data_IF_515534909171
#
_entry.id   IF_515534909171
#
_cell.length_a   1.000
_cell.length_b   1.000
_cell.length_c   1.000
_cell.angle_alpha   90.00
_cell.angle_beta   90.00
_cell.angle_gamma   90.00
#
_symmetry.space_group_name_H-M   'P 1'
#
loop_
_entity.id
_entity.type
_entity.pdbx_description
1 polymer ?
#
# COMPACT_ATOMS: atom_id res chain seq x y z
N UNK A 1 -28.94 -12.06 -7.64
CA UNK A 1 -30.28 -11.46 -7.67
C UNK A 1 -29.88 -10.14 -7.61
N UNK A 2 -29.67 -8.88 -8.19
CA UNK A 2 -29.63 -7.37 -8.42
C UNK A 2 -30.48 -7.45 -6.89
N UNK A 3 -30.63 -6.95 -6.13
CA UNK A 3 -31.09 -5.67 -4.69
C UNK A 3 -31.39 -4.49 -5.37
N UNK A 4 -32.47 -4.13 -5.32
CA UNK A 4 -33.04 -2.48 -5.67
C UNK A 4 -31.72 -1.64 -4.43
N UNK A 5 -31.44 -0.77 -5.42
CA UNK A 5 -30.72 -0.13 -4.36
C UNK A 5 -31.53 0.97 -3.76
N UNK A 6 -30.94 1.26 -2.43
CA UNK A 6 -31.69 1.92 -1.54
C UNK A 6 -31.50 3.48 -1.28
N UNK A 7 -30.92 4.13 -2.48
CA UNK A 7 -31.40 5.72 -2.57
C UNK A 7 -30.65 5.92 -4.40
N UNK A 8 -31.36 5.98 -4.84
CA UNK A 8 -31.34 6.49 -5.98
C UNK A 8 -30.50 7.56 -6.44
N UNK A 9 -29.88 8.09 -6.91
CA UNK A 9 -29.11 9.28 -7.28
C UNK A 9 -29.06 9.50 -8.97
N UNK A 10 -29.84 8.88 -9.77
CA UNK A 10 -29.38 8.56 -10.81
C UNK A 10 -29.48 10.06 -11.95
N UNK A 11 -28.26 10.26 -12.63
CA UNK A 11 -28.20 11.47 -13.03
C UNK A 11 -28.55 12.97 -12.11
N UNK A 12 -28.14 12.53 -10.51
CA UNK A 12 -28.19 13.70 -10.53
C UNK A 12 -27.11 14.92 -10.11
N UNK A 13 -27.43 16.11 -9.60
CA UNK A 13 -25.99 17.21 -10.16
C UNK A 13 -25.63 17.19 -8.49
N UNK A 14 -24.83 16.93 -8.05
CA UNK A 14 -23.70 16.72 -6.93
C UNK A 14 -22.42 17.32 -6.82
N UNK A 15 -22.68 18.11 -7.80
CA UNK A 15 -21.31 19.49 -8.89
C UNK A 15 -20.85 20.38 -7.27
N UNK A 16 -19.70 20.00 -6.96
CA UNK A 16 -19.26 20.79 -6.17
C UNK A 16 -19.63 20.55 -4.62
N UNK A 17 -20.13 19.37 -4.34
CA UNK A 17 -20.54 19.21 -3.22
C UNK A 17 -19.28 18.59 -2.01
N UNK A 18 -19.93 19.01 -1.26
CA UNK A 18 -19.38 18.69 -0.27
C UNK A 18 -19.35 16.82 0.69
N UNK A 19 -18.87 15.71 0.24
CA UNK A 19 -19.48 14.64 0.57
C UNK A 19 -18.60 13.80 1.15
N UNK A 20 -18.05 14.53 2.37
CA UNK A 20 -17.25 13.94 3.78
C UNK A 20 -17.69 12.67 4.67
N UNK A 21 -17.49 11.41 4.30
CA UNK A 21 -18.30 10.57 5.38
C UNK A 21 -19.03 10.05 4.29
N UNK A 22 -19.66 10.69 2.95
CA UNK A 22 -21.30 9.96 2.75
C UNK A 22 -20.98 8.91 2.70
N UNK A 23 -22.22 7.89 2.97
CA UNK A 23 -22.15 6.68 2.30
C UNK A 23 -23.25 6.32 0.84
N UNK A 24 -22.48 6.07 -0.04
CA UNK A 24 -23.34 5.91 -1.29
C UNK A 24 -23.08 4.15 -1.25
N UNK A 25 -23.45 3.34 -0.25
CA UNK A 25 -23.27 1.99 -0.28
C UNK A 25 -25.12 1.33 -1.05
N UNK A 26 -24.49 0.91 -2.09
CA UNK A 26 -25.68 0.50 -2.90
C UNK A 26 -26.69 1.14 -3.90
N UNK A 27 -26.15 2.74 -3.48
CA UNK A 27 -26.62 3.80 -4.13
C UNK A 27 -26.34 3.80 -6.22
N UNK A 28 -27.77 3.91 -6.14
CA UNK A 28 -27.31 4.05 -7.93
C UNK A 28 -26.64 5.56 -8.36
N UNK A 29 -25.67 6.02 -8.96
CA UNK A 29 -24.96 6.97 -9.03
C UNK A 29 -25.01 6.83 -10.54
N UNK A 30 -25.47 6.02 -11.52
CA UNK A 30 -25.77 6.47 -12.88
C UNK A 30 -25.79 7.72 -13.79
N UNK A 31 -24.55 7.74 -14.31
CA UNK A 31 -24.81 9.02 -14.85
C UNK A 31 -24.59 10.27 -13.90
N UNK A 32 -24.88 10.40 -12.70
CA UNK A 32 -24.38 11.30 -11.95
C UNK A 32 -23.38 12.28 -12.01
N UNK A 33 -23.79 13.52 -12.02
CA UNK A 33 -21.93 14.50 -12.07
C UNK A 33 -22.12 15.13 -10.31
N UNK A 34 -20.80 14.65 -10.27
CA UNK A 34 -19.99 15.13 -8.83
C UNK A 34 -18.57 15.90 -9.19
N UNK A 35 -18.55 16.77 -10.73
CA UNK A 35 -17.43 17.41 -11.30
C UNK A 35 -17.06 18.32 -9.91
N UNK A 36 -15.97 18.50 -9.55
CA UNK A 36 -15.34 19.65 -8.56
C UNK A 36 -15.83 19.00 -7.13
N UNK A 37 -16.59 18.05 -6.86
CA UNK A 37 -16.97 17.86 -5.52
C UNK A 37 -15.45 17.24 -4.82
N UNK A 38 -15.87 17.68 -3.25
CA UNK A 38 -14.81 17.45 -2.53
C UNK A 38 -15.02 15.90 -1.57
N UNK A 39 -15.11 15.05 -2.02
CA UNK A 39 -15.43 13.59 -1.44
C UNK A 39 -14.67 13.18 -0.80
N UNK A 40 -14.18 12.82 0.66
CA UNK A 40 -13.48 12.16 1.79
C UNK A 40 -13.98 11.52 2.54
N UNK A 41 -13.31 10.13 2.31
CA UNK A 41 -13.74 9.37 3.51
C UNK A 41 -15.36 8.07 3.20
N UNK A 42 -15.89 8.80 2.04
CA UNK A 42 -16.95 8.27 1.42
C UNK A 42 -16.75 6.98 0.73
N UNK A 43 -17.78 6.04 1.21
CA UNK A 43 -18.11 4.58 1.30
C UNK A 43 -19.12 4.50 -0.22
N UNK A 44 -18.37 3.84 -1.42
CA UNK A 44 -18.99 3.74 -2.82
C UNK A 44 -18.99 1.88 -2.57
N UNK A 45 -19.08 1.17 -2.15
CA UNK A 45 -18.94 0.16 -2.39
C UNK A 45 -20.63 -0.58 -2.76
N UNK A 46 -20.40 -1.45 -3.53
CA UNK A 46 -21.79 -1.76 -4.33
C UNK A 46 -22.73 -0.98 -5.53
N UNK A 47 -22.00 0.20 -5.18
CA UNK A 47 -22.50 1.67 -5.91
C UNK A 47 -22.38 1.53 -7.44
N UNK A 48 -23.32 2.32 -8.21
CA UNK A 48 -23.01 2.01 -9.37
C UNK A 48 -23.17 3.53 -10.09
N UNK A 49 -21.88 3.47 -10.51
CA UNK A 49 -21.53 4.47 -11.20
C UNK A 49 -21.32 4.75 -12.77
N UNK A 50 -21.92 3.81 -13.21
CA UNK A 50 -21.27 3.82 -14.93
C UNK A 50 -21.63 5.76 -15.59
N UNK A 51 -20.93 5.68 -15.97
CA UNK A 51 -20.52 7.38 -16.81
C UNK A 51 -21.08 8.42 -15.63
N UNK A 52 -20.51 7.93 -14.26
CA UNK A 52 -21.02 9.43 -13.66
C UNK A 52 -19.41 10.28 -13.88
N UNK A 53 -19.39 11.62 -13.43
CA UNK A 53 -18.68 12.14 -13.62
C UNK A 53 -18.25 12.95 -12.44
N UNK A 54 -16.75 12.40 -12.19
CA UNK A 54 -15.90 13.06 -11.18
C UNK A 54 -14.97 13.89 -11.24
N UNK A 55 -15.09 14.56 -12.53
CA UNK A 55 -13.74 15.17 -13.24
C UNK A 55 -13.52 16.31 -12.05
N UNK A 56 -12.17 16.93 -12.13
CA UNK A 56 -11.42 18.04 -11.29
C UNK A 56 -12.15 17.49 -9.75
N UNK A 57 -12.26 17.00 -9.58
CA UNK A 57 -12.32 16.13 -7.78
C UNK A 57 -11.31 15.87 -7.05
N UNK A 58 -11.28 15.82 -5.70
CA UNK A 58 -10.29 15.62 -5.15
C UNK A 58 -11.23 14.40 -3.95
N UNK A 59 -10.40 13.04 -4.26
CA UNK A 59 -10.89 12.07 -3.69
C UNK A 59 -9.91 11.77 -2.74
N UNK A 60 -9.91 12.14 -1.38
CA UNK A 60 -9.13 11.75 0.08
C UNK A 60 -9.79 10.23 0.77
N UNK A 61 -8.83 9.69 0.66
CA UNK A 61 -9.08 8.22 1.61
C UNK A 61 -10.30 7.15 0.95
N UNK A 62 -10.96 7.23 -0.80
CA UNK A 62 -11.95 6.81 -1.12
C UNK A 62 -11.47 5.21 -1.66
N UNK A 63 -12.14 3.77 -1.71
CA UNK A 63 -12.07 2.68 -2.08
C UNK A 63 -13.02 2.72 -3.16
N UNK A 64 -12.40 2.90 -4.41
CA UNK A 64 -13.51 2.00 -5.67
C UNK A 64 -13.07 0.99 -6.22
N UNK A 65 -13.16 -0.21 -4.76
CA UNK A 65 -12.39 -1.22 -5.60
C UNK A 65 -13.54 -2.39 -5.99
N UNK A 66 -13.42 -3.28 -6.71
CA UNK A 66 -14.94 -3.96 -6.72
C UNK A 66 -15.57 -3.37 -7.46
N UNK A 67 -15.80 -2.41 -8.37
CA UNK A 67 -16.45 -1.80 -8.50
C UNK A 67 -16.88 -2.31 -10.36
N UNK A 68 -18.10 -1.79 -10.76
CA UNK A 68 -18.31 -2.12 -12.01
C UNK A 68 -18.97 -0.81 -12.80
N UNK A 69 -18.09 0.07 -12.90
CA UNK A 69 -18.12 1.18 -13.56
C UNK A 69 -17.59 2.19 -15.00
N UNK A 70 -17.88 1.38 -16.07
CA UNK A 70 -17.71 1.70 -17.30
C UNK A 70 -18.13 3.06 -17.50
N UNK A 71 -17.11 3.63 -18.34
CA UNK A 71 -17.43 4.97 -18.65
C UNK A 71 -17.14 6.31 -17.38
N UNK A 72 -16.76 5.89 -16.40
CA UNK A 72 -16.75 6.99 -15.20
C UNK A 72 -15.30 7.66 -15.79
N UNK A 73 -15.62 9.05 -15.49
CA UNK A 73 -14.90 9.92 -15.45
C UNK A 73 -13.99 10.23 -13.99
N UNK A 74 -12.51 10.36 -14.03
CA UNK A 74 -11.65 11.01 -13.04
C UNK A 74 -10.57 12.09 -13.62
N UNK A 75 -11.13 12.62 -14.95
CA UNK A 75 -10.40 13.47 -15.32
C UNK A 75 -9.90 14.69 -14.61
N UNK A 76 -8.43 15.36 -14.51
CA UNK A 76 -8.27 16.07 -13.96
C UNK A 76 -8.24 15.86 -12.26
N UNK A 77 -8.71 14.64 -12.07
CA UNK A 77 -8.88 14.27 -10.42
C UNK A 77 -7.81 14.25 -9.64
N UNK A 78 -7.98 14.01 -8.14
CA UNK A 78 -6.83 13.46 -7.16
C UNK A 78 -7.16 12.43 -6.66
N UNK A 79 -6.75 11.74 -6.85
CA UNK A 79 -6.94 10.32 -6.12
C UNK A 79 -5.60 10.15 -4.77
N UNK A 80 -6.10 10.30 -3.76
CA UNK A 80 -5.33 10.79 -2.23
C UNK A 80 -5.51 10.10 -1.05
N UNK A 81 -4.65 8.72 -1.12
CA UNK A 81 -5.14 7.57 -0.46
C UNK A 81 -6.17 6.41 -0.74
N UNK A 82 -6.57 6.91 -1.80
CA UNK A 82 -7.22 6.02 -2.56
C UNK A 82 -6.76 4.98 -3.56
N UNK A 83 -8.02 3.93 -3.83
CA UNK A 83 -7.86 2.87 -4.59
C UNK A 83 -8.49 1.90 -5.52
N UNK A 84 -8.47 1.78 -6.76
CA UNK A 84 -9.02 1.43 -7.78
C UNK A 84 -8.63 -0.09 -8.39
N UNK A 85 -9.24 -0.93 -6.75
CA UNK A 85 -8.34 -2.57 -7.33
C UNK A 85 -9.37 -3.46 -7.56
N UNK A 86 -9.37 -4.25 -8.42
CA UNK A 86 -9.95 -5.30 -8.88
C UNK A 86 -11.76 -4.96 -9.78
N UNK A 87 -11.29 -3.80 -10.35
CA UNK A 87 -12.61 -3.19 -10.74
C UNK A 87 -12.74 -2.99 -12.68
N UNK A 88 -13.86 -3.05 -12.75
CA UNK A 88 -14.25 -3.13 -14.16
C UNK A 88 -14.83 -1.63 -14.57
N UNK A 89 -13.83 -0.91 -15.51
CA UNK A 89 -13.98 0.57 -15.71
C UNK A 89 -13.57 0.43 -17.29
N UNK A 90 -13.92 -0.27 -18.28
CA UNK A 90 -13.48 0.72 -19.62
C UNK A 90 -14.07 1.43 -20.03
N UNK A 91 -13.13 1.99 -21.09
CA UNK A 91 -13.35 3.28 -21.65
C UNK A 91 -13.55 4.53 -20.66
N UNK A 92 -13.11 4.23 -19.23
CA UNK A 92 -12.71 5.53 -18.31
C UNK A 92 -12.03 6.41 -18.95
N UNK A 93 -12.52 7.33 -18.25
CA UNK A 93 -11.76 8.57 -18.50
C UNK A 93 -10.66 9.55 -17.67
N UNK A 94 -9.77 9.03 -17.30
CA UNK A 94 -9.15 9.02 -16.04
C UNK A 94 -7.70 10.15 -16.80
N UNK A 95 -7.88 10.86 -17.67
CA UNK A 95 -6.94 12.21 -18.31
C UNK A 95 -6.66 13.04 -17.44
N UNK A 96 -5.17 13.13 -17.22
CA UNK A 96 -5.14 14.14 -15.89
C UNK A 96 -5.06 13.99 -14.50
N UNK A 97 -5.12 12.64 -14.34
CA UNK A 97 -5.66 11.90 -13.29
C UNK A 97 -4.52 12.05 -12.13
N UNK A 98 -4.15 12.66 -11.13
CA UNK A 98 -3.37 12.41 -10.09
C UNK A 98 -3.62 11.50 -9.09
N UNK A 99 -3.11 10.23 -8.98
CA UNK A 99 -2.57 9.27 -8.72
C UNK A 99 -1.87 8.27 -8.02
N UNK A 100 -0.95 9.55 -8.04
CA UNK A 100 0.67 9.08 -7.36
C UNK A 100 0.36 8.15 -5.76
N UNK A 101 1.47 6.90 -5.81
CA UNK A 101 0.84 6.50 -4.50
C UNK A 101 -0.28 5.71 -4.42
N UNK A 102 -1.04 5.52 -5.71
CA UNK A 102 -2.45 4.87 -5.55
C UNK A 102 -1.86 3.41 -5.92
N UNK A 103 -3.23 2.71 -5.56
CA UNK A 103 -3.26 1.22 -6.56
C UNK A 103 -4.52 0.95 -7.05
N UNK A 104 -3.90 0.12 -7.91
CA UNK A 104 -4.90 -0.12 -9.43
C UNK A 104 -4.71 -1.28 -9.61
N UNK A 105 -4.93 -2.16 -8.97
CA UNK A 105 -4.45 -3.78 -9.11
C UNK A 105 -5.65 -4.84 -9.67
N UNK A 106 -5.54 -5.65 -10.76
CA UNK A 106 -6.30 -6.50 -11.47
C UNK A 106 -7.32 -5.97 -11.63
N UNK A 107 -7.55 -4.43 -11.98
CA UNK A 107 -8.34 -3.89 -12.92
C UNK A 107 -8.89 -4.03 -14.51
N UNK A 108 -9.69 -3.87 -15.24
CA UNK A 108 -9.61 -3.85 -16.04
C UNK A 108 -9.67 -2.24 -16.71
N UNK A 109 -8.77 -1.73 -17.40
CA UNK A 109 -8.85 -0.21 -17.48
C UNK A 109 -8.80 -0.45 -19.51
N UNK A 110 -9.20 -1.58 -19.92
CA UNK A 110 -9.24 -1.41 -21.40
C UNK A 110 -9.89 -0.64 -22.12
N UNK A 111 -9.31 0.15 -22.99
CA UNK A 111 -10.07 1.57 -23.94
C UNK A 111 -10.34 2.60 -22.91
N UNK A 112 -9.69 2.59 -21.27
CA UNK A 112 -9.24 3.66 -21.11
C UNK A 112 -8.58 4.94 -21.66
N UNK A 113 -8.83 6.34 -21.41
CA UNK A 113 -8.25 7.28 -21.60
C UNK A 113 -7.45 8.21 -20.28
N UNK A 114 -6.10 7.27 -20.07
CA UNK A 114 -4.91 7.89 -19.37
C UNK A 114 -4.63 8.99 -19.42
N UNK A 115 -4.67 9.72 -20.49
CA UNK A 115 -3.33 10.62 -21.36
C UNK A 115 -3.53 12.31 -20.66
N UNK A 116 -1.76 12.11 -20.10
CA UNK A 116 -1.24 13.35 -19.26
C UNK A 116 -1.28 13.15 -17.40
N UNK A 117 -1.93 11.31 -17.39
CA UNK A 117 -2.05 11.19 -16.05
C UNK A 117 -0.76 11.36 -15.34
N UNK A 118 -0.90 11.86 -13.88
CA UNK A 118 0.32 10.95 -13.17
C UNK A 118 0.29 10.21 -11.96
N UNK A 119 0.78 8.80 -12.78
CA UNK A 119 0.49 7.52 -12.34
C UNK A 119 1.94 7.02 -11.50
N UNK A 120 2.39 8.09 -10.98
CA UNK A 120 4.12 7.70 -10.78
C UNK A 120 3.78 6.27 -9.36
N UNK A 121 4.98 5.67 -9.06
CA UNK A 121 4.65 4.94 -7.74
C UNK A 121 3.27 4.11 -7.67
N UNK A 122 2.72 3.71 -8.61
CA UNK A 122 0.89 2.94 -8.97
C UNK A 122 1.32 1.77 -9.25
N UNK A 123 1.05 0.53 -8.54
CA UNK A 123 0.74 -0.29 -8.58
C UNK A 123 -0.71 -1.03 -9.72
N UNK A 124 -0.12 -1.63 -11.24
CA UNK A 124 -0.78 -1.58 -11.91
C UNK A 124 -0.66 -3.63 -12.13
N UNK A 125 -0.23 -3.89 -11.59
CA UNK A 125 -0.22 -6.00 -11.66
C UNK A 125 -1.47 -6.21 -11.61
N UNK A 126 -1.33 -7.08 -12.89
CA UNK A 126 -2.53 -8.14 -13.63
C UNK A 126 -3.75 -6.80 -14.53
N UNK A 127 -3.30 -5.59 -14.62
CA UNK A 127 -4.65 -4.69 -14.84
C UNK A 127 -4.37 -4.94 -16.46
N UNK A 128 -6.08 -4.85 -17.30
CA UNK A 128 -6.00 -5.13 -18.19
C UNK A 128 -6.07 -3.78 -19.13
N UNK A 129 -5.42 -3.09 -20.04
CA UNK A 129 -4.88 -2.02 -20.60
C UNK A 129 -4.93 -1.89 -21.87
N UNK A 130 -5.96 -2.67 -22.57
CA UNK A 130 -6.19 -3.54 -24.07
C UNK A 130 -6.42 -2.06 -24.65
N UNK A 131 -5.58 -1.52 -25.67
CA UNK A 131 -6.29 -0.35 -26.31
C UNK A 131 -6.41 0.94 -25.44
N UNK A 132 -6.12 0.97 -24.01
CA UNK A 132 -5.96 2.06 -23.68
C UNK A 132 -5.21 3.32 -24.00
N UNK A 133 -5.30 4.60 -23.70
CA UNK A 133 -4.46 5.44 -24.49
C UNK A 133 -3.58 6.37 -23.08
N UNK A 134 -2.17 5.87 -22.96
CA UNK A 134 -1.38 6.17 -22.12
C UNK A 134 -0.46 7.65 -22.55
N UNK A 135 -1.26 8.19 -23.73
CA UNK A 135 0.18 9.63 -24.21
C UNK A 135 0.41 10.37 -22.91
N UNK A 136 1.63 10.63 -22.78
CA UNK A 136 2.18 11.66 -21.93
C UNK A 136 2.14 11.26 -20.27
N UNK A 137 1.69 9.94 -20.54
CA UNK A 137 1.43 9.50 -19.15
C UNK A 137 2.92 9.41 -18.18
N UNK A 138 3.01 9.61 -16.75
CA UNK A 138 4.24 9.33 -16.38
C UNK A 138 3.76 8.12 -15.15
N UNK A 139 4.52 7.15 -15.86
CA UNK A 139 4.31 5.79 -15.26
C UNK A 139 5.73 5.57 -13.74
N UNK A 140 6.93 6.42 -14.16
CA UNK A 140 7.58 6.14 -12.81
C UNK A 140 7.15 5.64 -11.75
N UNK A 141 8.35 4.45 -11.23
CA UNK A 141 8.34 3.30 -10.02
C UNK A 141 6.97 2.89 -9.94
N UNK A 142 6.09 2.81 -11.28
CA UNK A 142 5.39 1.69 -11.15
C UNK A 142 5.37 0.32 -11.39
N UNK A 143 4.22 -0.35 -11.10
CA UNK A 143 4.42 -1.41 -11.47
C UNK A 143 3.15 -1.98 -12.62
N UNK A 144 3.49 -2.74 -13.43
CA UNK A 144 2.66 -3.12 -14.58
C UNK A 144 2.99 -4.60 -14.70
N UNK A 145 3.45 -5.66 -14.19
CA UNK A 145 3.63 -6.79 -13.96
C UNK A 145 2.90 -7.46 -13.98
N UNK A 146 2.54 -8.65 -15.26
CA UNK A 146 1.66 -9.35 -15.49
C UNK A 146 0.43 -8.47 -16.20
N UNK A 147 0.34 -7.09 -16.16
CA UNK A 147 -0.52 -6.57 -17.41
C UNK A 147 -0.81 -6.57 -18.39
N UNK A 148 -1.78 -6.04 -19.16
CA UNK A 148 -2.25 -6.37 -20.55
C UNK A 148 -2.11 -5.32 -21.73
N UNK A 149 -0.88 -5.02 -21.86
CA UNK A 149 -0.60 -3.51 -22.84
C UNK A 149 -1.10 -3.55 -24.01
N UNK A 150 -1.94 -4.65 -25.15
CA UNK A 150 -2.06 -4.91 -26.18
C UNK A 150 -2.74 -3.62 -26.85
N UNK A 151 -1.98 -3.20 -27.53
CA UNK A 151 -2.42 -1.94 -28.58
C UNK A 151 -2.77 -0.47 -27.79
N UNK A 152 -2.45 -0.56 -26.13
CA UNK A 152 -2.18 0.34 -26.00
C UNK A 152 -1.11 2.08 -26.57
N UNK A 153 -1.68 2.85 -26.67
CA UNK A 153 -1.11 4.14 -26.80
C UNK A 153 0.39 4.52 -26.10
N UNK A 154 1.27 4.30 -26.32
CA UNK A 154 2.44 4.85 -25.32
C UNK A 154 3.58 5.77 -25.64
N UNK A 155 2.73 6.46 -26.36
CA UNK A 155 3.87 7.97 -27.12
C UNK A 155 3.89 8.80 -25.81
N UNK A 156 5.14 8.96 -25.61
CA UNK A 156 5.92 10.11 -24.42
C UNK A 156 5.08 9.39 -23.12
N UNK A 157 5.18 8.21 -22.98
CA UNK A 157 4.95 7.76 -21.64
C UNK A 157 6.34 7.96 -21.31
N UNK A 158 6.49 8.29 -19.58
CA UNK A 158 7.77 8.37 -18.78
C UNK A 158 7.64 6.84 -18.16
N UNK A 159 8.69 6.28 -18.16
CA UNK A 159 9.43 4.74 -17.56
C UNK A 159 9.81 4.77 -16.37
N UNK A 160 10.32 5.53 -16.16
CA UNK A 160 11.36 5.83 -15.11
C UNK A 160 11.27 4.93 -13.92
N UNK A 161 11.96 3.96 -14.06
CA UNK A 161 12.22 2.71 -12.76
C UNK A 161 10.68 1.79 -13.12
N UNK A 162 10.60 1.77 -14.27
CA UNK A 162 8.96 1.19 -14.34
C UNK A 162 8.87 -0.11 -14.79
N UNK A 163 8.42 -1.40 -13.73
CA UNK A 163 8.23 -2.85 -13.77
C UNK A 163 7.39 -3.25 -15.01
N UNK A 164 7.61 -3.67 -15.99
CA UNK A 164 6.77 -3.81 -17.19
C UNK A 164 6.10 -4.96 -17.17
N UNK A 165 5.40 -5.73 -17.59
CA UNK A 165 4.65 -6.72 -17.96
C UNK A 165 5.42 -7.88 -18.03
N UNK A 166 6.61 -7.39 -18.44
CA UNK A 166 7.21 -9.09 -18.39
C UNK A 166 8.18 -9.50 -17.16
N UNK A 167 8.66 -8.50 -16.37
CA UNK A 167 9.26 -8.16 -15.18
C UNK A 167 10.45 -7.84 -15.67
N UNK A 168 10.65 -7.23 -16.86
CA UNK A 168 11.55 -6.40 -17.08
C UNK A 168 11.50 -4.96 -16.61
N UNK A 169 12.57 -3.85 -16.34
CA UNK A 169 12.48 -2.74 -15.69
C UNK A 169 13.04 -2.00 -16.87
N UNK A 170 12.08 -0.81 -16.72
CA UNK A 170 11.97 0.08 -18.20
C UNK A 170 12.60 1.55 -17.67
N UNK A 171 13.66 2.30 -18.32
CA UNK A 171 13.90 3.57 -17.99
C UNK A 171 14.91 3.06 -17.02
N UNK A 172 15.82 2.27 -16.08
CA UNK A 172 16.90 1.92 -15.55
C UNK A 172 17.78 2.80 -14.74
N UNK A 173 17.55 3.52 -13.96
CA UNK A 173 17.97 5.01 -14.29
C UNK A 173 19.21 4.79 -12.84
N UNK A 174 20.39 5.31 -13.50
CA UNK A 174 21.76 5.39 -12.65
C UNK A 174 21.36 7.00 -11.25
N UNK A 175 20.63 7.36 -11.65
CA UNK A 175 19.82 9.12 -11.18
C UNK A 175 18.54 9.07 -10.94
N UNK A 176 18.59 10.23 -10.86
CA UNK A 176 17.15 11.10 -10.43
C UNK A 176 15.63 10.80 -12.13
N UNK A 177 14.62 10.29 -12.00
CA UNK A 177 13.82 10.39 -13.00
C UNK A 177 13.34 11.80 -13.71
N UNK A 178 12.79 12.30 -14.46
CA UNK A 178 12.46 13.17 -15.39
C UNK A 178 11.34 13.93 -14.23
N UNK A 179 12.08 15.27 -13.70
CA UNK A 179 10.60 15.99 -13.32
C UNK A 179 11.53 16.05 -11.83
N UNK A 180 11.81 14.86 -11.30
CA UNK A 180 12.86 14.80 -10.05
C UNK A 180 13.76 15.87 -9.80
N UNK A 181 13.69 16.75 -8.78
CA UNK A 181 14.59 17.79 -8.82
C UNK A 181 15.96 17.38 -7.82
N UNK A 182 17.46 17.10 -8.18
CA UNK A 182 18.31 17.03 -7.48
C UNK A 182 18.10 17.57 -6.09
N UNK A 183 18.03 16.52 -4.99
CA UNK A 183 18.26 17.48 -3.61
C UNK A 183 19.53 18.42 -4.05
N UNK A 184 18.58 19.59 -3.16
CA UNK A 184 19.58 20.56 -3.46
C UNK A 184 21.01 20.36 -2.63
N UNK A 185 22.12 20.73 -3.35
CA UNK A 185 22.78 20.87 -3.22
C UNK A 185 22.90 22.26 -2.13
N UNK A 186 23.38 21.78 -0.65
CA UNK A 186 22.99 23.01 0.20
C UNK A 186 21.68 23.96 0.05
N UNK A 187 20.94 23.69 1.03
CA UNK A 187 20.32 24.70 2.05
C UNK A 187 20.12 26.02 1.35
N UNK A 188 18.56 25.67 0.77
CA UNK A 188 17.44 26.83 1.08
C UNK A 188 16.20 25.95 1.09
N UNK A 189 15.20 26.17 1.97
CA UNK A 189 14.09 25.66 1.89
C UNK A 189 12.78 26.17 0.66
N UNK A 190 12.03 25.30 0.60
CA UNK A 190 10.90 25.58 -0.51
C UNK A 190 9.79 26.60 0.28
N UNK A 191 9.42 27.17 -0.04
CA UNK A 191 8.16 28.39 0.85
C UNK A 191 7.19 27.59 0.83
N UNK A 192 6.77 26.68 1.53
CA UNK A 192 5.18 25.69 2.23
C UNK A 192 4.57 27.16 2.76
N UNK A 193 2.81 27.26 2.28
CA UNK A 193 2.46 27.86 3.70
C UNK A 193 1.77 27.12 4.69
N UNK A 194 1.72 27.80 5.87
CA UNK A 194 1.63 27.41 7.18
C UNK A 194 0.11 26.12 6.90
N UNK A 195 -0.69 26.52 6.23
CA UNK A 195 -2.51 26.20 5.48
C UNK A 195 -2.21 24.91 4.84
N UNK A 196 -0.87 24.69 4.38
CA UNK A 196 -0.54 23.12 3.86
C UNK A 196 -0.97 21.91 4.30
N UNK A 197 -1.50 21.31 3.93
CA UNK A 197 -1.88 19.60 5.13
C UNK A 197 -0.30 18.84 5.17
N UNK A 198 0.87 19.10 4.48
CA UNK A 198 1.95 18.65 4.30
C UNK A 198 2.96 19.66 5.15
N UNK A 199 2.34 20.86 5.84
CA UNK A 199 3.53 21.33 6.47
C UNK A 199 4.20 20.72 7.70
N UNK A 200 3.36 20.06 8.40
CA UNK A 200 3.75 19.76 9.66
C UNK A 200 4.99 18.52 8.89
N UNK A 201 4.55 17.26 8.32
CA UNK A 201 5.60 16.84 7.73
C UNK A 201 6.58 17.24 6.94
N UNK A 202 6.51 18.19 6.17
CA UNK A 202 7.63 18.79 5.53
C UNK A 202 8.26 19.75 6.25
N UNK A 203 8.23 20.33 7.27
CA UNK A 203 8.93 20.88 8.54
C UNK A 203 9.74 20.24 9.05
N UNK A 204 9.21 18.70 9.71
CA UNK A 204 10.04 17.88 9.28
C UNK A 204 10.84 16.91 8.92
N UNK A 205 10.61 16.93 7.51
CA UNK A 205 11.38 16.17 6.53
C UNK A 205 12.75 17.85 6.74
N UNK A 206 12.27 18.87 6.57
CA UNK A 206 13.73 19.80 6.42
C UNK A 206 14.35 20.16 7.80
N UNK A 207 14.60 19.10 8.76
CA UNK A 207 15.08 19.89 10.01
C UNK A 207 15.62 17.60 10.44
N UNK A 208 15.55 16.89 9.43
CA UNK A 208 16.05 15.46 9.69
C UNK A 208 16.65 14.68 8.14
N UNK A 209 18.33 14.90 8.08
CA UNK A 209 18.86 15.00 7.85
C UNK A 209 18.42 13.68 6.13
N UNK A 210 18.16 14.43 4.52
CA UNK A 210 18.08 13.03 3.75
C UNK A 210 18.96 12.64 3.21
N UNK A 211 19.65 11.38 3.35
CA UNK A 211 20.57 10.35 2.51
C UNK A 211 20.19 10.76 0.99
N UNK A 212 21.04 11.49 0.17
CA UNK A 212 20.99 11.82 -1.59
C UNK A 212 20.89 10.46 -1.66
N UNK A 213 19.80 10.27 -2.93
CA UNK A 213 20.64 8.56 -3.99
C UNK A 213 21.89 8.52 -3.99
N UNK A 214 22.11 7.30 -3.79
CA UNK A 214 23.97 7.59 -4.04
C UNK A 214 24.96 7.49 -3.24
N UNK A 215 24.71 7.84 -2.17
CA UNK A 215 25.08 8.01 -0.46
C UNK A 215 25.46 6.43 -0.27
N UNK A 216 27.33 6.55 0.10
CA UNK A 216 27.69 5.52 0.82
C UNK A 216 27.68 5.69 1.93
N UNK A 217 26.86 4.59 3.07
CA UNK A 217 26.41 4.20 4.55
C UNK A 217 27.20 3.13 4.55
N UNK A 218 28.36 3.38 5.32
CA UNK A 218 29.20 2.15 5.45
C UNK A 218 29.59 1.19 4.44
N UNK A 219 29.60 2.08 3.48
CA UNK A 219 30.20 1.25 2.24
C UNK A 219 28.92 0.56 1.59
N UNK A 220 27.75 0.87 1.74
CA UNK A 220 26.54 0.26 0.79
C UNK A 220 25.69 2.01 0.04
N UNK A 221 26.06 1.79 -1.28
CA UNK A 221 25.37 2.75 -1.93
C UNK A 221 23.83 2.97 -1.82
N UNK A 222 23.18 3.41 -1.30
CA UNK A 222 21.85 4.05 -0.93
C UNK A 222 20.80 3.90 -2.25
N UNK A 223 20.19 3.31 -2.68
CA UNK A 223 19.11 3.24 -3.97
C UNK A 223 18.41 2.48 -4.62
N UNK A 224 17.66 2.66 -5.33
CA UNK A 224 16.93 1.58 -5.71
C UNK A 224 17.56 0.34 -6.17
N UNK A 225 17.75 -1.30 -6.32
CA UNK A 225 17.82 -1.93 -6.91
C UNK A 225 19.70 -2.04 -6.48
N UNK A 226 19.80 -2.15 -5.01
CA UNK A 226 21.02 -1.57 -3.81
C UNK A 226 20.97 -2.83 -3.95
N UNK A 227 22.20 -3.70 -3.95
CA UNK A 227 22.56 -5.19 -3.59
C UNK A 227 23.85 -4.61 -2.22
N UNK A 228 23.33 -4.95 -0.95
CA UNK A 228 24.31 -4.93 -0.07
C UNK A 228 23.91 -5.97 1.07
N UNK A 229 24.11 -7.45 0.61
CA UNK A 229 23.78 -8.53 1.64
C UNK A 229 25.03 -8.08 2.40
N UNK A 230 24.49 -8.51 3.97
CA UNK A 230 25.37 -8.60 4.76
C UNK A 230 25.88 -7.27 5.48
N UNK A 231 24.76 -5.94 5.49
CA UNK A 231 25.61 -4.68 5.10
C UNK A 231 25.27 -4.69 7.50
N UNK A 232 26.41 -3.39 7.41
CA UNK A 232 26.01 -2.78 8.79
C UNK A 232 25.03 -1.23 8.10
N UNK A 233 23.95 -0.95 8.51
CA UNK A 233 23.42 0.10 8.44
C UNK A 233 22.75 0.53 9.97
N UNK A 234 23.27 -0.60 10.67
CA UNK A 234 23.00 -0.13 12.62
C UNK A 234 23.24 1.51 13.18
N UNK A 235 22.22 1.68 13.86
CA UNK A 235 21.61 3.42 13.80
C UNK A 235 21.79 4.83 12.93
N UNK A 236 21.44 4.04 11.55
CA UNK A 236 21.52 5.06 10.18
C UNK A 236 20.33 5.77 10.14
N UNK A 237 20.10 6.91 9.58
CA UNK A 237 19.52 7.81 9.92
C UNK A 237 19.60 7.65 8.06
N UNK A 238 18.38 6.98 7.55
CA UNK A 238 17.91 6.40 6.72
C UNK A 238 16.17 6.85 6.29
N UNK A 239 16.13 8.05 6.93
CA UNK A 239 14.55 8.53 7.00
C UNK A 239 14.05 8.88 5.57
N UNK A 240 13.20 8.88 4.70
CA UNK A 240 12.26 8.80 3.44
C UNK A 240 13.21 8.10 2.01
N UNK A 241 14.30 7.18 2.58
CA UNK A 241 15.27 6.35 1.81
C UNK A 241 14.16 5.63 0.79
N UNK A 242 14.81 5.26 0.07
CA UNK A 242 13.52 4.84 -0.96
C UNK A 242 15.08 3.26 -1.46
N UNK A 243 14.64 2.28 -0.65
CA UNK A 243 15.52 1.24 -1.11
C UNK A 243 14.56 -0.08 -1.76
N UNK A 244 13.56 0.16 -2.34
CA UNK A 244 12.71 -0.90 -3.78
C UNK A 244 13.61 -1.78 -4.13
N UNK A 245 13.31 -2.57 -4.15
CA UNK A 245 14.15 -3.55 -5.01
C UNK A 245 15.05 -4.07 -4.02
N UNK A 246 15.93 -3.30 -3.26
CA UNK A 246 16.98 -3.68 -2.63
C UNK A 246 17.24 -5.40 -2.24
N UNK A 247 18.73 -5.59 -2.52
CA UNK A 247 19.05 -6.87 -1.42
C UNK A 247 19.85 -6.62 -0.62
N UNK A 248 18.91 -6.62 0.63
CA UNK A 248 19.54 -6.49 1.99
C UNK A 248 19.51 -7.40 2.59
N UNK A 249 19.68 -8.98 2.18
CA UNK A 249 19.90 -9.94 3.20
C UNK A 249 20.69 -10.50 4.16
N UNK A 250 20.27 -10.32 5.22
CA UNK A 250 21.44 -10.36 6.44
C UNK A 250 21.96 -9.28 6.89
N UNK A 251 21.41 -8.11 6.26
CA UNK A 251 21.81 -6.55 6.65
C UNK A 251 21.35 -6.52 7.99
N UNK A 252 22.39 -5.69 8.67
CA UNK A 252 21.68 -5.25 10.13
C UNK A 252 21.59 -4.06 10.21
N UNK A 253 20.50 -3.53 10.21
CA UNK A 253 19.40 -2.64 10.15
C UNK A 253 19.36 -1.71 12.05
N UNK A 254 19.60 -2.71 12.97
CA UNK A 254 18.88 -2.19 14.12
C UNK A 254 19.47 -0.94 14.63
N UNK A 255 18.33 -0.34 15.22
CA UNK A 255 18.19 1.01 15.84
C UNK A 255 18.31 2.31 14.42
N UNK A 256 18.08 2.05 13.06
CA UNK A 256 18.32 2.56 12.35
C UNK A 256 16.79 3.61 12.36
N UNK A 257 16.76 4.87 11.51
CA UNK A 257 15.59 5.13 11.23
C UNK A 257 14.81 5.03 9.81
N UNK A 258 13.74 4.42 9.77
CA UNK A 258 13.38 4.58 8.25
C UNK A 258 12.30 4.67 7.98
N UNK A 259 11.75 6.11 8.53
CA UNK A 259 10.29 6.61 8.79
C UNK A 259 10.38 7.14 7.34
N UNK A 260 9.29 6.85 6.78
CA UNK A 260 8.86 7.66 5.41
C UNK A 260 9.54 6.85 4.42
N UNK A 261 10.54 5.93 4.74
CA UNK A 261 11.09 4.95 3.60
C UNK A 261 10.19 3.86 3.22
N UNK A 262 11.01 3.19 1.69
CA UNK A 262 10.44 2.58 1.64
C UNK A 262 11.73 0.88 1.12
N UNK A 263 11.61 0.15 1.24
CA UNK A 263 12.20 -1.63 0.86
C UNK A 263 11.29 -2.45 -0.22
N UNK A 264 10.05 -1.99 -0.24
CA UNK A 264 8.90 -2.43 -1.08
C UNK A 264 9.56 -3.22 -2.19
N UNK A 265 8.98 -4.47 -2.46
CA UNK A 265 9.60 -5.32 -3.74
C UNK A 265 11.40 -6.07 -3.06
N UNK A 266 11.84 -5.65 -2.31
CA UNK A 266 12.90 -5.94 -1.65
C UNK A 266 13.04 -7.17 -1.27
N UNK A 267 14.00 -7.70 -1.38
CA UNK A 267 14.52 -9.14 -0.65
C UNK A 267 15.63 -8.50 0.70
N UNK A 268 15.37 -8.72 1.77
CA UNK A 268 15.89 -8.66 3.40
C UNK A 268 15.83 -9.63 4.00
N UNK A 269 15.97 -10.61 3.55
CA UNK A 269 15.92 -12.22 4.23
C UNK A 269 16.96 -12.44 5.55
N UNK A 270 16.66 -12.40 6.43
CA UNK A 270 17.35 -12.81 7.77
C UNK A 270 18.07 -11.30 8.23
N UNK A 271 17.31 -10.14 7.61
CA UNK A 271 17.94 -9.18 7.67
C UNK A 271 17.76 -8.78 9.67
N UNK A 272 18.31 -7.94 10.55
CA UNK A 272 18.54 -7.69 11.39
C UNK A 272 17.64 -5.86 11.36
N UNK A 273 16.43 -6.00 12.07
CA UNK A 273 15.74 -4.54 11.92
C UNK A 273 15.65 -4.41 13.28
N UNK A 274 15.84 -4.54 14.70
CA UNK A 274 15.74 -4.82 15.88
C UNK A 274 15.73 -3.20 16.19
N UNK A 275 14.51 -2.85 17.25
CA UNK A 275 15.04 -1.20 17.43
C UNK A 275 14.63 -0.33 16.00
N UNK A 276 14.47 -0.61 15.01
CA UNK A 276 13.93 0.22 13.70
C UNK A 276 13.02 0.98 13.70
N UNK A 277 12.96 2.13 13.41
CA UNK A 277 11.80 3.06 13.07
C UNK A 277 11.25 3.32 11.71
N UNK A 278 10.49 1.80 11.39
CA UNK A 278 10.00 1.93 10.38
C UNK A 278 8.28 3.10 10.71
N UNK A 279 7.61 3.66 9.32
CA UNK A 279 6.67 3.96 9.04
C UNK A 279 6.18 4.45 7.53
N UNK A 280 4.75 4.18 7.22
CA UNK A 280 4.38 4.72 6.20
C UNK A 280 4.29 3.31 5.32
N UNK A 281 4.50 3.52 3.86
CA UNK A 281 4.34 2.20 2.81
C UNK A 281 6.30 1.73 2.44
N UNK A 282 6.67 1.36 4.18
CA UNK A 282 7.82 0.57 4.26
C UNK A 282 8.03 -1.12 3.15
N UNK A 283 7.32 -1.31 2.94
CA UNK A 283 7.85 -3.01 3.13
C UNK A 283 6.70 -4.40 2.20
N UNK A 284 5.75 -3.07 1.18
CA UNK A 284 4.94 -4.22 0.30
C UNK A 284 5.53 -4.61 -0.50
N UNK A 285 5.47 -6.41 -0.74
CA UNK A 285 5.46 -7.43 -1.63
C UNK A 285 7.03 -7.95 -1.36
N UNK A 286 7.47 -7.33 -0.06
CA UNK A 286 9.03 -7.80 0.22
C UNK A 286 9.48 -9.12 0.48
N UNK A 287 10.14 -9.68 -0.07
CA UNK A 287 10.73 -10.68 0.88
C UNK A 287 11.64 -10.39 2.28
N UNK A 288 10.82 -10.67 3.56
CA UNK A 288 11.77 -10.45 4.87
C UNK A 288 11.16 -12.16 5.59
N UNK A 289 12.13 -13.10 5.28
CA UNK A 289 11.50 -14.37 5.58
C UNK A 289 13.19 -14.53 6.70
N UNK A 290 12.48 -15.47 8.19
CA UNK A 290 13.31 -14.56 9.23
C UNK A 290 14.21 -13.72 9.88
N UNK A 291 13.73 -12.31 9.07
CA UNK A 291 14.12 -11.24 9.65
C UNK A 291 13.79 -10.92 11.24
N UNK A 292 14.61 -9.74 11.56
CA UNK A 292 14.48 -9.76 13.27
C UNK A 292 13.59 -8.22 13.21
N UNK A 293 12.56 -8.14 13.69
CA UNK A 293 11.71 -6.92 14.08
C UNK A 293 11.50 -6.69 15.34
N UNK A 294 12.48 -7.16 15.93
CA UNK A 294 11.93 -7.28 17.70
C UNK A 294 12.44 -5.29 17.92
N UNK A 295 11.48 -5.28 18.84
CA UNK A 295 10.99 -3.98 19.34
C UNK A 295 11.19 -3.19 18.26
N UNK A 296 10.94 -3.04 17.62
CA UNK A 296 10.71 -2.25 16.28
C UNK A 296 9.11 -1.16 16.34
N UNK A 297 10.01 -0.07 15.84
CA UNK A 297 8.61 0.87 15.88
C UNK A 297 7.95 0.46 14.49
N UNK A 298 6.83 -0.08 14.27
CA UNK A 298 5.60 -0.24 12.74
C UNK A 298 5.15 0.45 12.78
N UNK A 299 4.37 2.00 13.33
CA UNK A 299 3.06 2.25 13.95
C UNK A 299 2.88 2.79 12.22
N UNK A 300 1.72 2.65 11.37
CA UNK A 300 1.08 3.09 10.39
C UNK A 300 2.17 1.97 9.10
N UNK A 301 2.77 1.55 9.64
CA UNK A 301 3.66 0.41 8.37
C UNK A 301 2.67 -0.23 7.40
N UNK A 302 3.08 -0.31 5.99
CA UNK A 302 2.36 -1.11 5.21
C UNK A 302 3.34 -2.41 4.71
N UNK A 303 2.96 -3.69 5.50
CA UNK A 303 3.67 -4.87 4.97
C UNK A 303 2.51 -5.66 4.20
N UNK A 304 1.81 -4.86 3.36
CA UNK A 304 1.03 -5.99 2.83
C UNK A 304 1.31 -7.22 1.66
N UNK A 305 1.13 -8.46 1.72
CA UNK A 305 1.74 -9.07 1.11
C UNK A 305 3.28 -9.33 0.85
N UNK A 306 3.91 -8.90 2.26
CA UNK A 306 5.16 -9.08 2.26
C UNK A 306 4.98 -10.98 2.97
N UNK A 307 6.27 -11.35 2.51
CA UNK A 307 7.02 -12.69 2.72
C UNK A 307 7.49 -12.59 4.13
N UNK A 308 6.93 -12.74 5.22
CA UNK A 308 7.87 -12.42 6.92
C UNK A 308 7.81 -14.17 7.03
N UNK A 309 7.59 -15.09 6.88
CA UNK A 309 7.70 -16.76 7.15
C UNK A 309 8.89 -16.76 8.53
N UNK A 310 8.75 -17.27 9.60
CA UNK A 310 9.77 -17.13 10.91
C UNK A 310 10.48 -16.03 11.33
N UNK A 311 9.57 -14.59 10.62
CA UNK A 311 9.95 -13.54 11.44
C UNK A 311 9.92 -13.10 12.77
N UNK A 312 10.68 -12.74 13.56
CA UNK A 312 10.54 -12.10 14.61
C UNK A 312 10.29 -10.59 14.87
N UNK A 313 9.03 -10.20 15.71
CA UNK A 313 7.85 -9.02 15.72
C UNK A 313 8.66 -8.86 17.48
N UNK A 314 9.16 -9.21 18.28
CA UNK A 314 9.07 -9.69 19.71
C UNK A 314 8.57 -8.64 21.06
N UNK A 315 7.78 -8.08 21.09
CA UNK A 315 7.55 -6.54 21.71
C UNK A 315 7.54 -5.48 20.54
N UNK A 316 7.12 -5.61 19.37
CA UNK A 316 7.22 -4.26 18.65
C UNK A 316 6.20 -3.75 18.47
N UNK A 317 6.18 -2.32 18.01
CA UNK A 317 5.03 -1.40 18.23
C UNK A 317 4.33 -1.53 16.68
N UNK A 318 4.00 -2.12 16.07
CA UNK A 318 2.72 -2.01 14.58
C UNK A 318 1.37 -1.84 15.09
N UNK A 319 0.92 -0.93 16.14
CA UNK A 319 0.04 -0.01 15.77
C UNK A 319 -0.42 0.52 14.70
N UNK A 320 -1.68 -0.01 14.19
CA UNK A 320 -2.17 0.69 13.04
C UNK A 320 -1.27 -0.24 11.60
N UNK A 321 -0.41 -1.04 12.12
CA UNK A 321 0.35 -1.58 10.70
C UNK A 321 -0.91 -2.67 9.39
N UNK A 322 -0.69 -2.31 8.58
CA UNK A 322 -0.78 -3.24 7.78
C UNK A 322 -0.49 -4.89 7.25
N UNK A 323 -0.84 -6.01 7.78
CA UNK A 323 -0.01 -7.15 7.30
C UNK A 323 -1.24 -7.79 6.43
N UNK A 324 -1.97 -7.49 5.24
CA UNK A 324 -3.44 -7.46 5.06
C UNK A 324 -2.45 -8.55 3.81
N UNK A 325 -2.95 -10.02 3.31
CA UNK A 325 -2.37 -10.68 2.73
C UNK A 325 -1.02 -11.53 2.66
N UNK A 326 -0.29 -10.63 4.04
CA UNK A 326 1.01 -11.07 4.02
C UNK A 326 1.26 -12.58 4.34
N UNK A 327 2.56 -13.33 4.37
CA UNK A 327 3.14 -14.69 5.28
C UNK A 327 3.55 -14.84 5.96
N UNK A 328 2.94 -15.02 7.49
CA UNK A 328 3.69 -14.70 9.15
C UNK A 328 3.93 -16.16 9.11
N UNK A 329 3.79 -17.45 8.49
CA UNK A 329 3.61 -18.34 8.88
C UNK A 329 5.17 -18.62 9.58
N UNK A 330 4.86 -19.11 11.21
CA UNK A 330 5.82 -19.53 12.29
C UNK A 330 6.39 -18.05 12.56
N UNK A 331 5.64 -17.05 12.51
CA UNK A 331 6.48 -15.92 12.73
C UNK A 331 6.50 -15.47 14.46
N UNK A 332 7.02 -14.62 15.01
CA UNK A 332 6.86 -14.63 16.43
C UNK A 332 6.41 -13.36 17.04
N UNK A 333 5.43 -13.05 17.32
CA UNK A 333 4.42 -11.77 17.39
C UNK A 333 4.49 -11.61 19.13
N UNK A 334 5.68 -12.23 20.13
CA UNK A 334 5.15 -12.37 21.15
C UNK A 334 5.48 -10.76 21.83
N UNK A 335 4.18 -10.32 22.80
CA UNK A 335 4.24 -9.28 23.30
C UNK A 335 4.13 -8.14 21.92
N UNK A 336 3.87 -8.64 21.13
CA UNK A 336 3.88 -6.96 20.51
C UNK A 336 2.54 -6.10 20.15
N UNK A 337 2.61 -5.28 20.11
CA UNK A 337 1.51 -4.26 20.33
C UNK A 337 0.85 -4.06 18.76
N UNK A 338 0.05 -4.92 18.48
CA UNK A 338 -0.80 -4.57 16.83
C UNK A 338 -2.46 -4.59 16.90
N UNK A 339 -2.33 -3.28 17.85
CA UNK A 339 -3.86 -2.93 17.82
C UNK A 339 -4.09 -1.92 16.98
N UNK A 340 -5.61 -2.22 16.76
CA UNK A 340 -6.06 -1.76 15.30
C UNK A 340 -5.01 -2.03 13.71
N UNK A 341 -4.23 -3.12 14.00
CA UNK A 341 -3.69 -3.58 12.82
C UNK A 341 -4.46 -3.99 11.92
N UNK A 342 -4.64 -4.50 10.62
CA UNK A 342 -4.97 -5.24 9.28
C UNK A 342 -4.32 -6.64 9.40
N UNK A 343 -4.69 -7.87 9.38
CA UNK A 343 -3.86 -9.20 9.28
C UNK A 343 -5.25 -9.64 8.20
N UNK A 344 -5.86 -8.85 7.22
CA UNK A 344 -7.53 -9.38 6.58
C UNK A 344 -6.29 -10.47 5.47
N UNK A 345 -7.03 -11.96 5.43
CA UNK A 345 -6.18 -12.47 4.80
C UNK A 345 -4.87 -12.84 4.81
N UNK A 346 -3.82 -13.04 6.11
CA UNK A 346 -2.91 -13.20 6.74
C UNK A 346 -2.86 -14.31 6.76
N UNK A 347 -1.63 -15.11 6.32
CA UNK A 347 -1.28 -16.37 6.75
C UNK A 347 -0.16 -16.41 8.11
N UNK A 348 -0.76 -16.70 9.03
CA UNK A 348 -0.58 -17.14 10.10
C UNK A 348 -0.90 -18.39 10.77
N UNK A 349 0.11 -19.25 10.18
CA UNK A 349 0.13 -20.74 10.67
C UNK A 349 0.94 -20.97 11.47
N UNK A 350 1.00 -21.54 12.66
CA UNK A 350 2.36 -21.58 13.53
C UNK A 350 2.40 -20.14 14.30
N UNK A 351 2.12 -18.64 14.16
CA UNK A 351 2.55 -18.07 14.70
C UNK A 351 2.04 -17.90 16.07
N UNK A 352 3.54 -17.41 16.61
CA UNK A 352 3.27 -16.70 18.10
C UNK A 352 3.16 -15.60 18.60
N UNK A 353 1.52 -15.86 18.87
CA UNK A 353 1.39 -14.14 19.53
C UNK A 353 0.81 -14.27 21.14
N UNK A 354 1.32 -15.28 21.86
CA UNK A 354 0.95 -15.11 23.06
C UNK A 354 1.27 -13.31 23.70
N UNK A 355 0.53 -12.88 24.88
CA UNK A 355 0.69 -11.63 25.32
C UNK A 355 0.80 -10.35 24.30
N UNK A 356 0.66 -10.71 22.99
CA UNK A 356 0.18 -9.69 21.84
C UNK A 356 -0.95 -8.89 22.15
N UNK A 357 -0.99 -7.68 21.72
CA UNK A 357 -2.20 -6.84 22.33
C UNK A 357 -2.41 -6.30 20.50
N UNK A 358 -3.95 -7.04 20.52
CA UNK A 358 -4.50 -6.82 19.20
C UNK A 358 -5.82 -5.95 19.26
N UNK A 359 -5.95 -5.65 20.20
CA UNK A 359 -7.43 -4.57 20.34
C UNK A 359 -7.64 -3.88 19.22
N UNK A 360 -8.81 -4.29 19.17
CA UNK A 360 -9.40 -3.75 17.39
C UNK A 360 -8.93 -3.87 15.95
N UNK A 361 -8.12 -4.97 16.31
CA UNK A 361 -7.32 -5.39 14.78
C UNK A 361 -8.53 -6.25 14.05
N UNK A 362 -8.32 -6.57 12.69
CA UNK A 362 -8.90 -6.83 11.83
C UNK A 362 -8.32 -8.36 11.50
N UNK A 363 -8.54 -9.20 11.75
CA UNK A 363 -8.47 -10.61 11.44
C UNK A 363 -8.93 -11.20 10.57
N UNK A 364 -10.14 -10.42 9.60
CA UNK A 364 -10.87 -10.79 8.90
C UNK A 364 -10.21 -11.99 7.57
N UNK A 365 -10.84 -13.35 7.55
CA UNK A 365 -10.05 -14.25 6.75
C UNK A 365 -8.87 -14.61 6.91
N UNK A 366 -8.41 -14.05 8.08
CA UNK A 366 -6.72 -15.04 8.37
C UNK A 366 -6.58 -16.44 8.27
N UNK A 367 -5.78 -17.18 8.19
CA UNK A 367 -5.35 -18.18 8.53
C UNK A 367 -4.87 -18.62 9.96
N UNK A 368 -5.20 -18.86 10.93
CA UNK A 368 -4.77 -18.64 12.13
C UNK A 368 -4.89 -20.70 12.56
N UNK A 369 -4.37 -21.31 12.09
CA UNK A 369 -4.15 -22.73 11.81
C UNK A 369 -2.93 -22.73 12.90
N UNK A 370 -2.78 -23.03 13.77
CA UNK A 370 -2.04 -23.76 15.02
C UNK A 370 -1.03 -22.11 15.34
N UNK A 371 -1.51 -21.42 15.19
CA UNK A 371 -1.12 -20.08 16.07
C UNK A 371 -1.39 -20.26 17.61
N UNK A 372 -0.50 -19.21 18.33
CA UNK A 372 -0.88 -19.04 19.60
C UNK A 372 -1.25 -17.89 20.25
N UNK A 373 -2.41 -17.91 20.94
CA UNK A 373 -2.87 -16.67 21.35
C UNK A 373 -2.92 -16.37 22.94
N UNK A 374 -1.97 -17.19 23.87
CA UNK A 374 -1.67 -17.34 24.88
C UNK A 374 -1.74 -16.03 25.40
N UNK A 375 -2.56 -15.47 26.71
CA UNK A 375 -2.54 -14.04 27.24
C UNK A 375 -3.10 -13.18 26.39
N UNK A 376 -3.29 -12.99 24.65
CA UNK A 376 -3.40 -12.16 24.06
C UNK A 376 -4.57 -11.46 24.46
N UNK A 377 -4.70 -10.19 24.22
CA UNK A 377 -5.79 -8.83 23.92
C UNK A 377 -6.70 -9.24 22.83
N UNK A 378 -7.66 -9.61 23.03
CA UNK A 378 -8.34 -9.47 21.39
C UNK A 378 -9.85 -8.81 21.42
N UNK A 379 -9.82 -7.97 22.55
CA UNK A 379 -11.04 -6.74 22.88
C UNK A 379 -11.27 -6.25 21.62
N UNK A 380 -12.51 -6.54 21.01
CA UNK A 380 -12.64 -5.90 20.06
C UNK A 380 -12.26 -6.74 18.38
N UNK A 381 -11.60 -7.03 18.37
CA UNK A 381 -10.69 -8.09 17.26
C UNK A 381 -11.89 -8.77 16.42
N UNK A 382 -11.78 -8.02 15.27
CA UNK A 382 -12.55 -8.86 13.85
C UNK A 382 -11.80 -10.16 13.51
N UNK A 383 -12.82 -11.42 14.05
CA UNK A 383 -12.07 -12.75 13.06
C UNK A 383 -12.74 -12.98 12.24
N UNK A 384 -14.13 -12.86 11.70
CA UNK A 384 -15.26 -12.99 10.48
C UNK A 384 -13.84 -13.65 9.73
N UNK A 385 -15.04 -14.87 9.30
CA UNK A 385 -13.90 -15.84 8.50
C UNK A 385 -12.87 -16.45 8.69
N UNK A 386 -11.87 -16.32 9.76
CA UNK A 386 -10.60 -16.66 10.10
C UNK A 386 -10.78 -18.35 10.41
N UNK A 387 -9.75 -18.80 9.96
CA UNK A 387 -9.70 -20.18 9.81
C UNK A 387 -9.08 -20.30 11.31
N UNK A 388 -9.54 -21.41 12.24
CA UNK A 388 -9.06 -21.72 13.23
C UNK A 388 -8.83 -23.54 13.30
N UNK A 389 -7.49 -24.21 13.66
CA UNK A 389 -7.96 -25.34 13.87
C UNK A 389 -5.99 -25.63 14.57
N UNK A 390 -6.51 -26.47 15.60
CA UNK A 390 -5.43 -25.91 16.61
C UNK A 390 -5.05 -24.76 17.12
N UNK A 391 -5.92 -24.04 17.40
CA UNK A 391 -5.66 -22.60 17.85
C UNK A 391 -5.61 -22.15 19.17
N UNK A 392 -4.32 -21.75 19.85
CA UNK A 392 -4.81 -21.67 21.06
C UNK A 392 -5.13 -20.34 21.28
N UNK A 393 -6.60 -20.05 22.15
CA UNK A 393 -7.14 -19.33 22.23
C UNK A 393 -6.27 -17.98 24.07
N UNK A 394 -6.36 -17.19 24.64
CA UNK A 394 -5.98 -16.29 25.39
C UNK A 394 -6.09 -16.70 26.42
N UNK A 395 -7.28 -17.77 26.77
CA UNK A 395 -7.70 -18.01 28.03
C UNK A 395 -7.21 -19.49 27.77
N UNK A 396 -6.23 -20.35 27.29
CA UNK A 396 -5.50 -21.43 27.40
C UNK A 396 -6.31 -22.08 26.40
N UNK A 397 -7.58 -22.30 26.33
CA UNK A 397 -8.16 -22.96 25.39
C UNK A 397 -7.69 -23.20 23.72
N UNK A 398 -8.38 -24.72 23.05
CA UNK A 398 -7.92 -24.77 22.19
C UNK A 398 -9.12 -24.83 21.37
N UNK A 399 -9.01 -23.64 20.21
CA UNK A 399 -10.35 -23.57 19.17
C UNK A 399 -9.73 -25.21 17.88
N UNK A 400 -11.20 -25.64 17.66
CA UNK A 400 -11.02 -26.49 16.99
C UNK A 400 -9.82 -27.53 16.66
N UNK A 401 -9.82 -27.65 17.73
CA UNK A 401 -8.97 -29.28 18.39
C UNK A 401 -9.13 -30.47 17.25
N UNK A 402 -8.66 -30.86 16.37
CA UNK A 402 -9.28 -31.88 15.17
C UNK A 402 -7.83 -33.03 15.96
N UNK A 403 -8.11 -34.65 15.85
CA UNK A 403 -8.26 -35.20 15.85
C UNK A 403 -7.83 -36.33 14.38
N UNK A 404 -8.26 -35.69 13.70
CA UNK A 404 -8.07 -36.13 11.93
C UNK A 404 -7.93 -35.20 11.16
N UNK A 405 -7.45 -34.05 11.27
CA UNK A 405 -6.40 -33.37 9.98
C UNK A 405 -7.00 -32.01 10.10
N UNK A 406 -6.55 -30.86 10.52
CA UNK A 406 -7.02 -29.31 9.69
C UNK A 406 -6.77 -29.23 7.95
N UNK A 407 -7.78 -28.07 7.72
CA UNK A 407 -8.18 -28.02 6.23
C UNK A 407 -6.88 -27.80 5.80
#
# INVERSE_FOLDING_TARGET
MRRKPSTSCANADLSGAVLRGASFHYADLTGANLSGAAVAFAGFTYASMANADLSNTTLTGVSLNEMYVPGLSLKNSKLHLGSIDNSYLPGANLAGLDANFGAVVGSNLSKADLSGANLSDTDFNGDDLTGANLTNVNLSNGDLTGSNLTGANLTGVTYCNTLMPDGSVKNPHKGLCPGQTPPAATGNPIPLPASSPFYGAVNALINGTQLSAGSKVNGCAIAAFTKCPGANLTKANLQGGFLGYATLDKADLSGSSFYLGSIAFGHADQADFSQIQLGGNAAVNASMNGARFDHAGLTLTNLVGADLVGASFVGADGRLASFTGADLRGANLTGANLSQGSFTGANLTGANLSGANLTGANLTGANLTEANFLGADLTTANMAGATFCNTFMPDGTVKNASRTGCP
#
